data_IF_123194438718
#
_entry.id   IF_123194438718
#
_cell.length_a   1.000
_cell.length_b   1.000
_cell.length_c   1.000
_cell.angle_alpha   90.00
_cell.angle_beta   90.00
_cell.angle_gamma   90.00
#
_symmetry.space_group_name_H-M   'P 1'
#
loop_
_entity.id
_entity.type
_entity.pdbx_description
1 polymer ?
#
# COMPACT_ATOMS: atom_id res chain seq x y z
N UNK A 1 5.31 12.45 11.17
CA UNK A 1 4.15 11.61 10.39
C UNK A 1 2.87 12.38 9.14
N UNK A 2 2.38 13.68 9.63
CA UNK A 2 1.43 13.89 9.30
C UNK A 2 2.20 14.67 7.90
N UNK A 3 3.40 14.90 7.49
CA UNK A 3 4.58 15.23 6.14
C UNK A 3 4.60 13.89 5.79
N UNK A 4 5.03 12.29 5.91
CA UNK A 4 4.90 11.38 5.35
C UNK A 4 3.79 11.41 4.32
N UNK A 5 2.48 10.74 5.24
CA UNK A 5 1.12 10.78 4.84
C UNK A 5 0.96 11.59 3.82
N UNK A 6 0.89 12.84 3.72
CA UNK A 6 0.55 13.78 2.92
C UNK A 6 1.58 13.58 1.58
N UNK A 7 2.89 13.20 1.67
CA UNK A 7 3.40 12.96 0.52
C UNK A 7 2.94 11.53 -0.15
N UNK A 8 2.94 10.44 0.73
CA UNK A 8 1.99 9.40 0.08
C UNK A 8 0.83 9.25 -0.37
N UNK A 9 0.11 10.03 0.41
CA UNK A 9 -1.61 10.34 -0.43
C UNK A 9 -1.54 11.25 -1.77
N UNK A 10 -0.58 12.32 -1.95
CA UNK A 10 -0.22 13.58 -3.10
C UNK A 10 0.81 12.17 -4.32
N UNK A 11 1.45 11.24 -3.72
CA UNK A 11 2.11 10.33 -4.75
C UNK A 11 1.31 9.36 -5.51
N UNK A 12 0.22 9.05 -4.22
CA UNK A 12 -0.71 7.84 -4.84
C UNK A 12 -1.74 8.26 -5.81
N UNK A 13 -2.19 9.73 -5.27
CA UNK A 13 -3.15 10.28 -6.20
C UNK A 13 -2.33 10.73 -7.69
N UNK A 14 -0.92 11.12 -7.51
CA UNK A 14 -0.29 11.63 -9.09
C UNK A 14 -0.31 9.94 -9.93
N UNK A 15 0.30 8.54 -9.50
CA UNK A 15 0.51 7.72 -9.77
C UNK A 15 -0.94 7.38 -10.35
N UNK A 16 -1.95 7.19 -9.69
CA UNK A 16 -3.35 6.89 -9.71
C UNK A 16 -4.03 7.37 -11.41
N UNK A 17 -3.50 8.79 -11.17
CA UNK A 17 -4.04 9.71 -12.50
C UNK A 17 -3.34 9.54 -13.56
N UNK A 18 -1.64 9.13 -13.75
CA UNK A 18 -0.90 8.92 -14.53
C UNK A 18 -1.51 7.46 -15.03
N UNK A 19 -1.47 6.41 -14.38
CA UNK A 19 -2.30 5.14 -14.61
C UNK A 19 -3.75 5.41 -15.53
N UNK A 20 -4.89 6.27 -15.10
CA UNK A 20 -5.33 6.55 -15.92
C UNK A 20 -5.48 6.97 -17.00
N UNK A 21 -4.59 8.11 -17.04
CA UNK A 21 -4.15 8.55 -18.91
C UNK A 21 -3.67 7.58 -19.46
N UNK A 22 -2.63 6.75 -18.93
CA UNK A 22 -2.25 5.51 -19.81
C UNK A 22 -3.22 4.66 -19.82
N UNK A 23 -4.06 4.46 -19.85
CA UNK A 23 -5.71 3.54 -19.81
C UNK A 23 -5.04 2.24 -19.26
N UNK A 24 -4.40 2.19 -18.50
CA UNK A 24 -3.44 1.13 -17.58
C UNK A 24 -5.19 0.01 -17.47
N UNK A 25 -4.86 -0.89 -17.41
CA UNK A 25 -5.98 -2.08 -16.95
C UNK A 25 -6.48 -1.81 -15.42
N UNK A 26 -7.72 -1.54 -15.36
CA UNK A 26 -8.17 -1.80 -13.85
C UNK A 26 -7.41 -2.67 -12.64
N UNK A 27 -7.61 -3.95 -13.27
CA UNK A 27 -6.86 -4.32 -12.39
C UNK A 27 -5.00 -4.14 -12.16
N UNK A 28 -4.63 -4.23 -13.16
CA UNK A 28 -3.03 -3.46 -12.27
C UNK A 28 -2.96 -2.27 -11.41
N UNK A 29 -4.31 -1.38 -11.84
CA UNK A 29 -4.44 0.44 -10.92
C UNK A 29 -4.68 -0.53 -9.53
N UNK A 30 -5.51 -1.45 -9.32
CA UNK A 30 -6.03 -1.69 -8.36
C UNK A 30 -4.73 -2.73 -7.20
N UNK A 31 -3.72 -3.62 -8.73
CA UNK A 31 -2.85 -4.51 -7.70
C UNK A 31 -1.37 -3.46 -6.88
N UNK A 32 -1.31 -2.19 -8.18
CA UNK A 32 -0.74 -0.92 -7.39
C UNK A 32 -1.18 0.07 -6.46
N UNK A 33 -2.17 0.02 -6.19
CA UNK A 33 -2.92 0.43 -4.94
C UNK A 33 -3.06 -0.48 -3.32
N UNK A 34 -3.20 -1.66 -3.75
CA UNK A 34 -2.89 -2.76 -2.37
C UNK A 34 -1.42 -2.81 -2.35
N UNK A 35 -0.30 -2.19 -3.35
CA UNK A 35 0.73 -2.79 -2.98
C UNK A 35 1.35 -1.61 -2.43
N UNK A 36 0.71 -0.45 -2.38
CA UNK A 36 1.09 0.71 -1.78
C UNK A 36 0.84 1.30 -0.33
N UNK A 37 -0.85 0.29 -0.14
CA UNK A 37 -1.39 0.03 1.01
C UNK A 37 -0.55 -0.50 2.14
N UNK A 38 -0.36 -1.39 1.12
CA UNK A 38 0.24 -2.43 2.52
C UNK A 38 1.76 -1.72 3.14
N UNK A 39 2.70 -1.43 2.05
CA UNK A 39 3.63 -0.82 2.01
C UNK A 39 3.69 0.53 2.91
N UNK A 40 2.31 1.07 3.53
CA UNK A 40 2.30 2.40 3.59
C UNK A 40 1.80 1.87 5.44
N UNK A 41 0.93 0.85 5.44
CA UNK A 41 0.99 0.18 6.98
C UNK A 41 2.06 -0.12 7.43
N UNK A 42 2.89 -0.80 7.10
CA UNK A 42 4.11 -1.35 6.93
C UNK A 42 4.88 0.07 7.68
N UNK A 43 4.98 0.72 7.37
CA UNK A 43 5.26 2.25 7.57
C UNK A 43 5.19 2.81 8.28
N UNK A 44 3.69 2.97 8.49
CA UNK A 44 3.18 3.32 9.99
C UNK A 44 3.44 2.75 11.30
N UNK A 45 3.40 0.90 11.02
CA UNK A 45 4.01 0.37 12.10
C UNK A 45 5.28 0.51 12.75
N UNK A 46 6.35 1.10 11.98
CA UNK A 46 7.86 1.05 12.02
C UNK A 46 7.65 2.75 13.04
N UNK A 47 6.29 3.46 12.98
CA UNK A 47 6.50 5.11 13.21
C UNK A 47 6.03 4.54 14.62
N UNK A 48 4.79 4.08 14.57
CA UNK A 48 4.24 3.97 16.40
C UNK A 48 5.03 3.19 17.32
N UNK A 49 6.15 2.94 17.11
CA UNK A 49 7.14 2.31 18.03
C UNK A 49 6.25 0.56 19.17
N UNK A 50 4.77 0.29 18.35
CA UNK A 50 3.91 -0.31 19.03
C UNK A 50 4.65 -1.95 18.29
N UNK A 51 4.69 -2.68 19.13
CA UNK A 51 4.66 -4.35 18.69
C UNK A 51 3.83 -4.79 17.72
N UNK A 52 3.69 -4.28 16.36
CA UNK A 52 2.76 -4.63 15.04
C UNK A 52 3.13 -5.72 14.65
N UNK A 53 2.86 -6.70 14.77
CA UNK A 53 3.85 -7.57 13.83
C UNK A 53 3.43 -8.04 12.71
N UNK A 54 3.98 -7.43 11.30
CA UNK A 54 3.60 -7.25 10.49
C UNK A 54 4.09 -8.97 9.39
N UNK A 55 4.57 -9.25 10.13
CA UNK A 55 5.04 -10.76 9.55
C UNK A 55 3.49 -11.61 9.77
N UNK A 56 3.47 -11.54 11.23
CA UNK A 56 1.66 -12.37 11.14
C UNK A 56 0.79 -11.93 10.09
N UNK A 57 0.72 -10.69 9.79
CA UNK A 57 -0.38 -10.47 8.71
C UNK A 57 -0.15 -10.49 7.54
N UNK A 58 1.21 -10.55 6.66
CA UNK A 58 1.87 -11.03 5.49
C UNK A 58 1.65 -12.46 5.60
N UNK A 59 2.09 -13.26 6.62
CA UNK A 59 1.54 -14.49 6.65
C UNK A 59 0.65 -15.21 6.16
N UNK A 60 -0.92 -14.48 6.70
CA UNK A 60 -1.85 -14.48 6.96
C UNK A 60 -2.55 -14.09 4.80
N UNK A 61 -2.08 -13.15 4.38
CA UNK A 61 -2.47 -12.85 3.51
C UNK A 61 -1.72 -13.73 2.48
N UNK A 62 -0.64 -14.26 2.41
CA UNK A 62 0.21 -15.18 2.03
C UNK A 62 -0.74 -16.82 1.68
N UNK A 63 -0.86 -16.87 2.77
CA UNK A 63 -1.63 -18.42 3.10
C UNK A 63 -3.40 -18.09 2.33
N UNK A 64 -3.97 -17.03 2.55
CA UNK A 64 -5.00 -16.61 2.08
C UNK A 64 -5.11 -16.88 0.09
N UNK A 65 -3.45 -16.25 -0.13
CA UNK A 65 -3.84 -16.25 -1.52
C UNK A 65 -3.29 -17.40 -2.44
N UNK A 66 -1.97 -18.76 -1.65
CA UNK A 66 -2.01 -20.09 -1.72
C UNK A 66 -3.22 -21.12 -1.49
N UNK A 67 -4.23 -20.62 -1.35
CA UNK A 67 -5.35 -21.44 -0.89
C UNK A 67 -6.50 -21.24 -1.82
#
# INVERSE_FOLDING_TARGET
>A
MIWFTLFIAVALTASIFVMVKQKTSKKEITLYVIIVLIGFAYWISLFLERKFDPHHWISRFIDWISL
#
